data_IF_970395733560
#
_entry.id   IF_970395733560
#
_cell.length_a   1.000
_cell.length_b   1.000
_cell.length_c   1.000
_cell.angle_alpha   90.00
_cell.angle_beta   90.00
_cell.angle_gamma   90.00
#
_symmetry.space_group_name_H-M   'P 1'
#
loop_
_entity.id
_entity.type
_entity.pdbx_description
1 polymer ?
#
# COMPACT_ATOMS: atom_id res chain seq x y z
N UNK A 1 63.12 -11.09 56.30
CA UNK A 1 61.48 -10.22 56.74
C UNK A 1 61.13 -10.35 55.50
N UNK A 2 60.25 -11.37 55.85
CA UNK A 2 59.03 -11.40 54.28
C UNK A 2 57.21 -10.53 54.81
N UNK A 3 57.37 -9.25 54.83
CA UNK A 3 56.06 -8.63 55.21
C UNK A 3 55.03 -9.15 53.74
N UNK A 4 54.36 -10.16 54.44
CA UNK A 4 52.46 -10.20 54.11
C UNK A 4 52.43 -9.05 52.71
N UNK A 5 51.81 -9.93 51.97
CA UNK A 5 50.56 -9.61 51.15
C UNK A 5 49.24 -8.88 51.49
N UNK A 6 49.07 -8.30 51.41
CA UNK A 6 47.32 -7.38 51.61
C UNK A 6 47.30 -7.33 50.20
N UNK A 7 46.16 -8.19 50.08
CA UNK A 7 45.34 -7.80 48.78
C UNK A 7 43.99 -7.33 49.65
N UNK A 8 43.85 -6.35 49.20
CA UNK A 8 42.72 -4.99 49.36
C UNK A 8 41.61 -5.49 48.30
N UNK A 9 40.94 -6.19 48.83
CA UNK A 9 39.80 -6.96 47.94
C UNK A 9 38.37 -5.44 48.19
N UNK A 10 39.06 -4.60 47.53
CA UNK A 10 37.99 -3.48 47.53
C UNK A 10 36.63 -3.76 46.74
N UNK A 11 35.42 -4.31 47.13
CA UNK A 11 34.07 -3.57 46.22
C UNK A 11 34.13 -4.71 45.06
N UNK A 12 33.22 -5.50 45.35
CA UNK A 12 32.02 -6.46 44.89
C UNK A 12 30.90 -5.30 44.69
N UNK A 13 31.07 -4.54 43.75
CA UNK A 13 30.20 -3.45 43.62
C UNK A 13 29.58 -3.55 42.54
N UNK A 14 28.59 -3.90 42.20
CA UNK A 14 27.26 -4.23 41.58
C UNK A 14 27.18 -3.10 40.32
N UNK A 15 27.82 -3.11 39.29
CA UNK A 15 28.13 -2.37 38.39
C UNK A 15 26.94 -3.05 37.41
N UNK A 16 25.49 -3.64 38.09
CA UNK A 16 24.52 -3.58 37.31
C UNK A 16 24.88 -1.78 36.33
N UNK A 17 25.59 -2.06 34.99
CA UNK A 17 25.38 -0.75 34.42
C UNK A 17 23.94 -0.98 33.55
N UNK A 18 23.34 0.03 34.30
CA UNK A 18 22.08 0.35 33.75
C UNK A 18 22.37 1.03 32.57
N UNK A 19 22.25 0.49 31.08
CA UNK A 19 22.35 1.29 29.98
C UNK A 19 20.38 1.77 29.56
N UNK A 20 20.38 2.27 30.01
CA UNK A 20 18.96 2.91 29.94
C UNK A 20 18.14 3.12 28.76
N UNK A 21 19.24 3.04 27.62
CA UNK A 21 18.71 3.17 26.05
C UNK A 21 18.12 1.83 25.55
N UNK A 22 18.58 0.69 25.73
CA UNK A 22 18.31 -0.24 25.33
C UNK A 22 17.02 -1.24 25.75
N UNK A 23 16.31 -0.70 26.95
CA UNK A 23 14.73 -1.13 27.19
C UNK A 23 13.71 -0.32 26.51
N UNK A 24 14.50 0.52 25.96
CA UNK A 24 13.26 1.86 25.57
C UNK A 24 12.82 1.18 23.91
N UNK A 25 14.48 0.67 23.10
CA UNK A 25 14.32 0.12 21.86
C UNK A 25 13.66 -1.47 21.92
N UNK A 26 13.74 -2.19 22.79
CA UNK A 26 13.32 -3.42 22.94
C UNK A 26 11.58 -3.19 23.04
N UNK A 27 11.26 -2.38 24.05
CA UNK A 27 10.02 -1.81 24.30
C UNK A 27 9.15 -1.49 22.76
N UNK A 28 9.77 -0.89 21.72
CA UNK A 28 9.50 -0.42 20.71
C UNK A 28 9.45 -1.57 19.63
N UNK A 29 10.00 -2.35 19.69
CA UNK A 29 10.34 -3.41 19.34
C UNK A 29 9.20 -4.54 19.10
N UNK A 30 9.03 -4.74 20.47
CA UNK A 30 7.95 -5.60 21.00
C UNK A 30 6.18 -5.03 20.62
N UNK A 31 6.20 -3.79 20.42
CA UNK A 31 5.33 -3.02 20.08
C UNK A 31 5.22 -3.31 18.55
N UNK A 32 6.01 -3.15 18.06
CA UNK A 32 5.76 -3.56 16.65
C UNK A 32 5.46 -4.86 15.78
N UNK A 33 6.14 -5.52 16.69
CA UNK A 33 5.65 -7.14 16.80
C UNK A 33 4.38 -7.18 16.88
N UNK A 34 3.72 -6.64 17.82
CA UNK A 34 2.60 -7.10 18.65
C UNK A 34 1.42 -6.47 17.25
N UNK A 35 2.09 -5.06 17.04
CA UNK A 35 1.10 -4.39 15.80
C UNK A 35 0.96 -5.19 14.24
N UNK A 36 2.42 -5.89 14.29
CA UNK A 36 2.48 -6.59 12.91
C UNK A 36 1.37 -8.09 13.23
N UNK A 37 1.62 -8.79 14.44
CA UNK A 37 0.48 -9.98 14.75
C UNK A 37 -0.93 -9.61 14.76
N UNK A 38 -1.27 -8.13 14.73
CA UNK A 38 -2.77 -7.14 15.04
C UNK A 38 -2.95 -7.41 13.28
N UNK A 39 -1.65 -6.95 12.53
CA UNK A 39 -2.17 -6.62 11.09
C UNK A 39 -2.48 -8.26 10.58
N UNK A 40 -1.68 -9.28 10.60
CA UNK A 40 -1.98 -10.94 9.99
C UNK A 40 -3.17 -10.97 10.87
N UNK A 41 -3.31 -11.36 11.79
CA UNK A 41 -5.08 -11.65 12.41
C UNK A 41 -6.34 -11.08 11.81
N UNK A 42 -6.06 -9.56 10.88
CA UNK A 42 -6.98 -9.18 9.90
C UNK A 42 -7.13 -9.90 8.50
N UNK A 43 -6.41 -10.59 8.77
CA UNK A 43 -7.07 -11.81 7.12
C UNK A 43 -7.65 -12.80 7.70
N UNK A 44 -7.91 -12.70 9.16
CA UNK A 44 -8.96 -14.27 9.09
C UNK A 44 -10.16 -13.27 9.57
N UNK A 45 -10.23 -11.93 9.89
CA UNK A 45 -11.62 -11.33 9.92
C UNK A 45 -12.66 -11.50 8.93
N UNK A 46 -14.20 -11.24 9.20
CA UNK A 46 -15.19 -11.27 8.02
C UNK A 46 -14.77 -10.19 6.95
N UNK A 47 -15.96 -10.80 5.81
CA UNK A 47 -15.72 -9.71 5.12
C UNK A 47 -16.85 -8.35 5.14
N UNK A 48 -17.92 -8.78 6.06
CA UNK A 48 -18.71 -7.34 6.06
C UNK A 48 -17.76 -6.36 6.47
N UNK A 49 -16.86 -6.46 7.48
CA UNK A 49 -16.01 -5.44 7.85
C UNK A 49 -14.69 -4.75 6.84
N UNK A 50 -14.86 -4.87 5.87
CA UNK A 50 -13.99 -4.68 4.97
C UNK A 50 -13.22 -3.52 4.51
N UNK A 51 -14.69 -2.17 4.90
CA UNK A 51 -13.92 -1.26 4.72
C UNK A 51 -13.68 -0.80 5.92
N UNK A 52 -13.68 -0.97 7.60
CA UNK A 52 -13.23 -0.88 8.42
C UNK A 52 -11.88 -1.42 8.42
N UNK A 53 -12.07 -2.46 8.27
CA UNK A 53 -10.38 -3.08 8.03
C UNK A 53 -9.49 -2.27 6.95
N UNK A 54 -9.86 -1.71 6.10
CA UNK A 54 -9.09 -1.36 5.10
C UNK A 54 -8.18 -0.21 5.50
N UNK A 55 -9.39 1.11 6.11
CA UNK A 55 -8.70 2.16 6.69
C UNK A 55 -7.87 1.68 7.74
N UNK A 56 -8.18 0.41 8.78
CA UNK A 56 -7.43 -0.27 10.33
C UNK A 56 -6.25 -0.08 9.70
N UNK A 57 -6.28 -0.70 8.23
CA UNK A 57 -4.48 -1.48 7.76
C UNK A 57 -3.78 -0.26 7.59
N UNK A 58 -4.56 0.52 6.72
CA UNK A 58 -3.95 1.86 6.30
C UNK A 58 -3.22 2.70 7.37
N UNK A 59 -3.57 3.15 8.71
CA UNK A 59 -3.32 3.57 9.97
C UNK A 59 -2.29 2.74 10.45
N UNK A 60 -2.45 1.37 10.41
CA UNK A 60 -1.56 0.66 11.26
C UNK A 60 0.06 0.83 10.33
N UNK A 61 -0.19 1.13 8.85
CA UNK A 61 0.74 1.20 8.02
C UNK A 61 1.77 2.50 8.72
N UNK A 62 1.03 3.44 8.55
CA UNK A 62 1.57 4.49 8.66
C UNK A 62 1.94 5.06 10.12
N UNK A 63 2.08 4.27 11.20
CA UNK A 63 2.14 4.06 12.85
C UNK A 63 3.34 3.21 12.61
N UNK A 64 3.25 2.33 12.38
CA UNK A 64 4.84 1.06 11.55
C UNK A 64 5.79 2.22 11.35
N UNK A 65 5.64 3.04 9.81
CA UNK A 65 6.70 3.49 9.35
C UNK A 65 6.92 4.76 10.43
N UNK A 66 6.25 5.42 10.69
CA UNK A 66 6.37 6.49 11.83
C UNK A 66 7.62 6.06 12.88
N UNK A 67 6.92 4.74 13.46
CA UNK A 67 8.02 4.12 14.59
C UNK A 67 9.06 3.93 14.25
N UNK A 68 9.37 2.63 13.04
CA UNK A 68 10.78 2.61 12.45
C UNK A 68 11.47 3.49 12.01
N UNK A 69 10.98 4.78 11.42
CA UNK A 69 11.44 5.86 11.45
C UNK A 69 12.56 6.75 12.49
N UNK A 70 11.30 6.80 13.44
CA UNK A 70 11.73 7.80 14.82
C UNK A 70 12.66 7.46 15.69
N UNK A 71 12.47 5.86 15.69
CA UNK A 71 13.43 5.03 16.35
C UNK A 71 14.10 4.34 15.89
N UNK A 72 14.18 3.39 14.81
CA UNK A 72 14.91 2.21 14.68
C UNK A 72 15.78 3.08 13.46
N UNK A 73 15.44 3.98 12.76
CA UNK A 73 16.75 4.64 11.88
C UNK A 73 17.10 6.06 12.86
N UNK A 74 17.25 6.14 14.01
CA UNK A 74 18.00 6.54 15.21
C UNK A 74 17.71 8.38 15.00
N UNK A 75 16.72 8.65 14.15
CA UNK A 75 16.16 10.22 13.99
C UNK A 75 15.65 10.66 15.14
N UNK A 76 15.58 9.53 16.36
CA UNK A 76 14.99 10.32 17.82
C UNK A 76 16.43 10.59 18.31
N UNK A 77 17.11 9.92 18.41
CA UNK A 77 18.78 10.49 18.96
C UNK A 77 19.58 10.71 17.78
N UNK A 78 19.26 11.32 16.81
CA UNK A 78 20.12 12.07 16.03
C UNK A 78 19.87 13.71 16.12
N UNK A 79 20.69 14.27 14.86
CA UNK A 79 20.54 15.90 14.85
C UNK A 79 18.98 15.87 14.07
N UNK A 80 18.27 17.05 14.97
CA UNK A 80 17.06 17.90 14.11
C UNK A 80 16.90 17.86 12.70
N UNK A 81 17.89 17.76 11.87
CA UNK A 81 17.88 17.99 10.72
C UNK A 81 17.50 16.99 9.73
N UNK A 82 18.28 15.91 10.21
CA UNK A 82 17.82 14.22 9.63
C UNK A 82 16.01 14.28 9.66
N UNK A 83 15.77 14.44 10.86
CA UNK A 83 14.25 14.98 11.31
C UNK A 83 14.07 15.36 10.28
N UNK A 84 13.84 16.73 10.31
CA UNK A 84 13.29 17.83 9.06
C UNK A 84 13.69 17.07 7.68
N UNK A 85 14.66 16.92 7.42
CA UNK A 85 14.82 16.38 5.50
C UNK A 85 13.73 15.41 5.45
N UNK A 86 13.93 14.19 6.68
CA UNK A 86 12.59 13.11 6.57
C UNK A 86 11.33 13.42 6.21
N UNK A 87 10.99 14.30 7.08
CA UNK A 87 9.34 15.27 6.89
C UNK A 87 9.49 15.58 5.73
N UNK A 88 10.04 16.55 5.65
CA UNK A 88 9.49 17.17 4.21
C UNK A 88 10.09 16.39 2.79
N UNK A 89 10.94 15.33 2.69
CA UNK A 89 10.55 14.48 1.74
C UNK A 89 9.90 13.58 2.00
N UNK A 90 9.02 13.11 3.10
CA UNK A 90 7.55 12.73 2.94
C UNK A 90 6.49 13.40 2.28
N UNK A 91 6.28 14.60 2.76
CA UNK A 91 5.07 15.48 2.29
C UNK A 91 5.68 15.84 1.01
N UNK A 92 6.78 15.88 0.47
CA UNK A 92 7.24 16.32 -0.71
C UNK A 92 6.84 14.97 -1.65
N UNK A 93 7.09 14.10 -1.01
CA UNK A 93 6.67 12.71 -1.78
C UNK A 93 4.94 12.12 -2.06
N UNK A 94 3.93 12.94 -0.68
CA UNK A 94 2.65 12.77 -0.74
C UNK A 94 2.22 13.80 -1.78
N UNK A 95 2.65 14.91 -2.13
CA UNK A 95 2.07 16.34 -2.71
C UNK A 95 2.92 15.97 -4.41
N UNK A 96 3.93 15.22 -4.75
CA UNK A 96 4.03 14.68 -6.35
C UNK A 96 3.43 14.03 -6.43
N UNK A 97 2.68 12.83 -5.87
CA UNK A 97 2.05 11.61 -6.09
C UNK A 97 0.28 12.04 -6.31
N UNK A 98 0.20 12.87 -5.21
CA UNK A 98 -0.68 14.04 -5.62
C UNK A 98 -0.93 14.30 -7.05
N UNK A 99 -0.18 15.69 -7.52
CA UNK A 99 0.39 16.27 -8.51
C UNK A 99 -0.13 14.99 -9.41
N UNK A 100 1.28 13.95 -10.10
CA UNK A 100 0.90 12.94 -10.68
C UNK A 100 -0.58 12.32 -11.17
N UNK A 101 -1.10 12.06 -9.49
CA UNK A 101 -2.50 11.13 -10.00
C UNK A 101 -3.71 12.42 -10.70
N UNK A 102 -3.62 13.75 -9.83
CA UNK A 102 -4.19 15.19 -10.88
C UNK A 102 -4.29 15.24 -12.48
N UNK A 103 -2.53 15.04 -12.25
CA UNK A 103 -2.47 14.91 -13.68
C UNK A 103 -2.97 14.26 -14.94
N UNK A 104 -2.69 12.84 -14.44
CA UNK A 104 -3.70 11.58 -14.81
C UNK A 104 -4.66 11.86 -15.23
N UNK A 105 -5.75 12.16 -14.22
CA UNK A 105 -6.98 12.67 -14.01
C UNK A 105 -7.56 13.71 -15.24
N UNK A 106 -6.45 14.84 -14.98
CA UNK A 106 -6.50 15.98 -16.53
C UNK A 106 -6.54 14.99 -17.72
N UNK A 107 -5.27 14.27 -17.99
CA UNK A 107 -4.93 13.65 -19.24
C UNK A 107 -5.86 12.72 -19.62
N UNK A 108 -6.18 11.30 -18.75
CA UNK A 108 -7.43 10.91 -18.89
C UNK A 108 -9.04 11.63 -19.46
N UNK A 109 -9.31 12.67 -18.67
CA UNK A 109 -10.69 13.38 -19.37
C UNK A 109 -10.28 14.42 -20.42
N UNK A 110 -9.24 14.57 -20.78
CA UNK A 110 -9.03 15.35 -21.94
C UNK A 110 -8.66 14.67 -23.15
N UNK A 111 -8.27 13.59 -22.61
CA UNK A 111 -8.47 12.57 -23.70
C UNK A 111 -10.39 12.38 -24.31
N UNK A 112 -10.87 12.25 -23.47
CA UNK A 112 -12.44 11.55 -23.48
C UNK A 112 -13.11 13.34 -24.27
N UNK A 113 -12.90 14.44 -23.81
CA UNK A 113 -12.89 15.55 -24.05
C UNK A 113 -12.86 16.02 -25.24
N UNK A 114 -11.78 15.28 -25.82
CA UNK A 114 -11.55 15.76 -27.10
C UNK A 114 -12.03 14.34 -27.74
N UNK A 115 -12.48 13.23 -27.53
CA UNK A 115 -12.99 12.25 -28.44
C UNK A 115 -15.19 12.98 -28.62
N UNK A 116 -15.17 13.80 -27.46
CA UNK A 116 -16.56 13.75 -27.73
C UNK A 116 -16.73 15.58 -28.24
N UNK A 117 -15.61 16.12 -28.72
CA UNK A 117 -15.50 17.20 -29.49
C UNK A 117 -14.92 17.25 -30.34
N UNK A 118 -14.08 16.89 -30.91
CA UNK A 118 -13.66 15.97 -32.41
C UNK A 118 -13.80 14.56 -33.15
N UNK A 119 -15.05 14.81 -33.29
CA UNK A 119 -15.99 13.42 -33.77
C UNK A 119 -15.39 12.58 -34.65
N UNK A 120 -14.35 12.46 -33.72
CA UNK A 120 -14.27 10.65 -34.81
C UNK A 120 -15.08 9.77 -34.03
N UNK A 121 -16.29 9.89 -34.58
CA UNK A 121 -17.77 9.03 -34.04
C UNK A 121 -17.03 8.36 -35.43
N UNK A 122 -16.79 6.70 -34.48
CA UNK A 122 -16.50 5.86 -35.06
C UNK A 122 -18.47 5.15 -35.36
N UNK A 123 -19.27 5.26 -36.65
CA UNK A 123 -19.97 4.97 -36.35
C UNK A 123 -20.67 3.81 -35.58
N UNK A 124 -21.23 3.39 -34.37
CA UNK A 124 -21.61 2.48 -33.67
C UNK A 124 -21.56 1.29 -34.60
N UNK A 125 -20.61 0.21 -33.86
CA UNK A 125 -21.14 -0.90 -34.92
C UNK A 125 -21.73 -1.69 -34.29
N UNK A 126 -23.04 -1.67 -35.46
CA UNK A 126 -24.33 -2.05 -35.28
C UNK A 126 -23.81 -3.74 -35.97
N UNK A 127 -23.97 -4.61 -35.20
CA UNK A 127 -24.07 -5.93 -35.80
C UNK A 127 -24.86 -5.52 -37.26
N UNK A 128 -24.30 -6.09 -38.16
CA UNK A 128 -25.15 -6.40 -39.69
C UNK A 128 -26.50 -6.89 -39.39
N UNK A 129 -27.25 -6.51 -39.66
CA UNK A 129 -28.74 -6.80 -39.37
C UNK A 129 -28.86 -8.54 -39.96
N UNK A 130 -29.09 -8.99 -39.41
CA UNK A 130 -29.44 -10.60 -40.28
C UNK A 130 -30.13 -10.44 -40.82
N UNK A 131 -29.46 -11.34 -42.27
CA UNK A 131 -29.91 -10.87 -43.55
C UNK A 131 -31.45 -11.15 -43.32
N UNK A 132 -32.75 -10.48 -43.89
CA UNK A 132 -33.58 -10.22 -43.86
C UNK A 132 -34.43 -12.09 -44.26
N UNK A 133 -34.87 -12.27 -43.79
CA UNK A 133 -35.53 -13.74 -43.59
C UNK A 133 -35.72 -14.49 -45.10
N UNK A 134 -34.76 -15.36 -45.85
CA UNK A 134 -35.04 -14.93 -47.59
C UNK A 134 -35.91 -15.72 -47.52
N UNK A 135 -37.52 -15.37 -48.03
CA UNK A 135 -38.35 -16.39 -48.50
C UNK A 135 -37.47 -17.88 -48.55
N UNK A 136 -38.45 -18.80 -47.69
CA UNK A 136 -38.38 -20.21 -48.22
C UNK A 136 -38.20 -20.52 -49.35
N UNK A 137 -36.83 -21.18 -49.65
CA UNK A 137 -36.44 -21.62 -51.29
C UNK A 137 -38.10 -21.93 -51.81
N UNK A 138 -38.75 -21.42 -53.13
CA UNK A 138 -39.95 -22.19 -53.76
C UNK A 138 -40.07 -23.52 -53.51
N UNK A 139 -40.56 -24.02 -53.09
CA UNK A 139 -40.72 -25.45 -52.97
C UNK A 139 -40.97 -26.11 -54.34
N UNK A 140 -40.33 -26.56 -55.05
CA UNK A 140 -40.28 -26.68 -56.10
C UNK A 140 -41.08 -28.00 -56.30
N UNK A 141 -42.45 -27.94 -56.17
CA UNK A 141 -43.61 -29.12 -57.19
C UNK A 141 -42.57 -29.72 -58.07
N UNK A 142 -41.62 -31.03 -57.49
CA UNK A 142 -41.59 -31.64 -59.27
C UNK A 142 -42.88 -31.97 -59.97
N UNK A 143 -43.14 -31.54 -60.76
CA UNK A 143 -44.12 -31.66 -61.69
C UNK A 143 -44.21 -33.35 -61.63
N UNK A 144 -45.00 -34.27 -60.97
CA UNK A 144 -44.95 -35.54 -61.34
C UNK A 144 -45.88 -35.55 -63.00
N UNK A 145 -45.47 -35.69 -64.04
CA UNK A 145 -45.85 -35.49 -64.92
C UNK A 145 -47.29 -36.77 -64.84
N UNK A 146 -48.20 -36.19 -65.74
CA UNK A 146 -49.29 -37.37 -66.23
C UNK A 146 -48.64 -37.76 -67.52
N UNK A 147 -48.42 -39.22 -67.47
CA UNK A 147 -48.60 -39.85 -69.07
C UNK A 147 -49.30 -41.37 -67.85
#
# INVERSE_FOLDING_TARGET
MAAVTASESHGAGDHADHHPSDLTYWKVFFALVALTALEVSTYWWPEEWHKVTAVLLIVMMLIKFGAVAMYFMHLKSDALILRRVFFFGMVLAVAVYIAALGAMVFFHDSGNAVQGRTGFDYPPREKPLPPPATDPPPIIRETTGGH
#
